data_IF_974838583847
#
_entry.id   IF_974838583847
#
_cell.length_a   1.000
_cell.length_b   1.000
_cell.length_c   1.000
_cell.angle_alpha   90.00
_cell.angle_beta   90.00
_cell.angle_gamma   90.00
#
_symmetry.space_group_name_H-M   'P 1'
#
loop_
_entity.id
_entity.type
_entity.pdbx_description
1 polymer ?
#
# COMPACT_ATOMS: atom_id res chain seq x y z
N UNK A 1 -19.82 -7.63 13.62
CA UNK A 1 -19.28 -6.50 12.43
C UNK A 1 -18.54 -7.36 11.61
N UNK A 2 -18.24 -7.47 10.89
CA UNK A 2 -17.40 -7.73 9.92
C UNK A 2 -15.68 -6.95 10.48
N UNK A 3 -14.53 -7.66 10.22
CA UNK A 3 -13.42 -6.58 10.50
C UNK A 3 -13.09 -5.88 9.57
N UNK A 4 -12.76 -4.45 9.29
CA UNK A 4 -12.68 -3.65 8.36
C UNK A 4 -11.28 -3.92 7.25
N UNK A 5 -11.62 -4.21 5.87
CA UNK A 5 -10.46 -4.67 5.30
C UNK A 5 -8.90 -4.84 5.52
N UNK A 6 -8.81 -3.06 6.04
CA UNK A 6 -8.08 -1.92 5.75
C UNK A 6 -7.06 -2.52 6.56
N UNK A 7 -7.62 -3.10 8.54
CA UNK A 7 -7.42 -3.28 9.54
C UNK A 7 -7.29 -4.68 9.09
N UNK A 8 -7.39 -5.69 8.85
CA UNK A 8 -6.85 -7.16 8.47
C UNK A 8 -5.83 -6.87 7.08
N UNK A 9 -5.57 -5.92 6.27
CA UNK A 9 -4.76 -5.86 5.37
C UNK A 9 -3.46 -5.17 6.39
N UNK A 10 -3.28 -4.39 6.90
CA UNK A 10 -1.91 -3.98 8.18
C UNK A 10 -2.16 -4.64 8.84
N UNK A 11 -2.72 -5.69 9.55
CA UNK A 11 -2.11 -7.09 10.31
C UNK A 11 -1.63 -7.74 9.82
N UNK A 12 -1.53 -8.53 8.17
CA UNK A 12 -1.15 -9.15 7.47
C UNK A 12 0.38 -8.52 7.03
N UNK A 13 0.23 -7.78 6.20
CA UNK A 13 1.61 -6.53 5.66
C UNK A 13 2.50 -6.41 6.99
N UNK A 14 1.90 -6.05 8.45
CA UNK A 14 2.77 -6.05 9.35
C UNK A 14 3.51 -7.19 9.79
N UNK A 15 3.00 -8.14 9.49
CA UNK A 15 3.73 -9.88 10.06
C UNK A 15 4.37 -9.77 8.78
N UNK A 16 4.29 -10.09 7.33
CA UNK A 16 5.12 -10.35 6.24
C UNK A 16 6.08 -9.50 6.25
N UNK A 17 6.05 -8.08 6.76
CA UNK A 17 7.24 -6.99 6.57
C UNK A 17 8.18 -7.30 8.73
N UNK A 18 7.46 -8.10 9.24
CA UNK A 18 8.56 -8.17 10.39
C UNK A 18 8.18 -7.05 11.44
N UNK A 19 7.34 -5.87 11.22
CA UNK A 19 6.77 -4.76 11.78
C UNK A 19 6.22 -4.51 12.96
N UNK A 20 6.59 -4.58 14.19
CA UNK A 20 5.81 -4.22 15.41
C UNK A 20 5.22 -3.31 14.99
N UNK A 21 3.91 -2.64 15.05
CA UNK A 21 3.11 -1.50 15.62
C UNK A 21 2.18 -1.56 16.89
N UNK A 22 2.38 -0.52 17.50
CA UNK A 22 1.87 -0.55 18.94
C UNK A 22 0.21 0.36 18.98
N UNK A 23 -0.23 -0.26 19.88
CA UNK A 23 -2.15 -0.11 19.34
C UNK A 23 -2.05 1.34 19.09
N UNK A 24 -1.62 2.36 19.78
CA UNK A 24 -1.50 3.91 20.30
C UNK A 24 -1.49 4.46 18.51
N UNK A 25 -0.53 3.71 17.71
CA UNK A 25 -0.39 4.03 16.18
C UNK A 25 -1.12 3.35 15.24
N UNK A 26 -1.72 2.05 15.47
CA UNK A 26 -2.77 1.86 14.68
C UNK A 26 -3.84 2.73 13.68
N UNK A 27 -3.99 3.68 14.29
CA UNK A 27 -5.30 4.49 13.80
C UNK A 27 -4.72 5.83 12.82
N UNK A 28 -3.23 6.29 13.19
CA UNK A 28 -2.76 6.67 12.27
C UNK A 28 -1.59 5.85 11.18
N UNK A 29 -1.57 5.01 11.42
CA UNK A 29 -1.48 3.83 10.68
C UNK A 29 -2.13 3.73 9.47
N UNK A 30 -3.22 3.69 9.64
CA UNK A 30 -4.54 2.74 8.74
C UNK A 30 -4.84 4.72 7.88
N UNK A 31 -5.15 5.80 9.19
CA UNK A 31 -5.33 6.78 7.92
C UNK A 31 -4.21 7.09 7.09
N UNK A 32 -2.91 7.18 7.04
CA UNK A 32 -1.75 7.53 6.51
C UNK A 32 -2.17 6.78 5.03
N UNK A 33 -2.48 5.03 5.13
CA UNK A 33 -2.46 3.88 4.12
C UNK A 33 -3.60 4.36 3.67
N UNK A 34 -4.66 4.97 4.08
CA UNK A 34 -6.02 5.10 3.34
C UNK A 34 -5.65 6.48 2.71
N UNK A 35 -5.00 7.23 2.86
CA UNK A 35 -4.50 8.47 1.78
C UNK A 35 -3.50 8.18 0.72
N UNK A 36 -2.57 7.11 0.95
CA UNK A 36 -1.64 6.99 0.36
C UNK A 36 -2.41 6.07 -0.81
N UNK A 37 -3.67 5.38 -0.47
CA UNK A 37 -4.46 4.58 -1.27
C UNK A 37 -5.42 5.61 -2.39
N UNK A 38 -5.88 6.35 -2.06
CA UNK A 38 -6.59 7.25 -2.96
C UNK A 38 -5.11 8.16 -3.59
N UNK A 39 -4.18 8.23 -3.26
CA UNK A 39 -3.10 8.95 -4.46
C UNK A 39 -3.04 8.04 -5.59
N UNK A 40 -2.49 6.56 -4.81
CA UNK A 40 -2.50 5.63 -5.36
C UNK A 40 -3.04 5.15 -6.82
N UNK A 41 -4.80 5.40 -6.56
CA UNK A 41 -5.58 5.39 -7.45
C UNK A 41 -5.35 6.41 -8.64
N UNK A 42 -5.34 7.97 -8.51
CA UNK A 42 -4.89 8.43 -9.27
C UNK A 42 -4.06 8.21 -10.55
N UNK A 43 -2.91 7.16 -10.28
CA UNK A 43 -1.64 6.73 -11.08
C UNK A 43 -2.73 5.48 -11.64
N UNK A 44 -3.52 4.53 -10.65
CA UNK A 44 -3.70 3.41 -10.96
C UNK A 44 -4.39 3.90 -12.68
N UNK A 45 -5.67 4.85 -12.84
CA UNK A 45 -5.85 5.82 -14.14
C UNK A 45 -5.32 5.60 -15.54
N UNK A 46 -3.93 5.53 -14.93
CA UNK A 46 -3.11 5.56 -16.20
C UNK A 46 -3.17 4.43 -16.94
N UNK A 47 -3.09 4.62 -18.52
CA UNK A 47 -3.17 3.31 -18.74
C UNK A 47 -1.28 2.77 -19.33
N UNK A 48 -1.47 1.14 -18.46
CA UNK A 48 0.15 1.25 -18.82
C UNK A 48 0.20 -0.56 -19.76
N UNK A 49 0.37 -0.09 -20.75
CA UNK A 49 1.12 -1.02 -22.10
C UNK A 49 1.86 -1.99 -21.35
N UNK A 50 1.79 -3.64 -22.03
CA UNK A 50 3.18 -4.06 -21.81
C UNK A 50 4.05 -3.97 -22.22
N UNK A 51 4.40 -3.15 -23.11
CA UNK A 51 5.37 -2.51 -23.93
C UNK A 51 6.03 -1.20 -23.31
N UNK A 52 5.44 -0.12 -22.14
CA UNK A 52 6.08 0.61 -21.41
C UNK A 52 7.05 -0.33 -20.98
N UNK A 53 8.96 0.50 -20.86
CA UNK A 53 9.53 -0.16 -19.89
C UNK A 53 9.50 1.26 -18.32
N UNK A 54 9.83 0.24 -17.60
CA UNK A 54 10.04 1.18 -16.27
C UNK A 54 11.05 2.39 -16.68
N UNK A 55 11.03 3.49 -15.78
CA UNK A 55 11.81 4.56 -15.59
C UNK A 55 13.20 4.23 -15.96
N UNK A 56 13.91 3.38 -15.32
CA UNK A 56 14.89 2.72 -14.71
C UNK A 56 15.16 1.34 -15.18
N UNK A 57 16.11 1.09 -16.37
CA UNK A 57 16.92 0.32 -17.18
C UNK A 57 17.77 -0.10 -16.85
N UNK A 58 18.24 -1.60 -16.28
CA UNK A 58 20.25 -1.99 -16.28
C UNK A 58 20.50 -2.23 -17.65
N UNK A 59 21.58 -1.30 -18.19
CA UNK A 59 22.25 -1.78 -19.33
C UNK A 59 23.51 -2.20 -19.07
N UNK A 60 24.27 -3.13 -19.78
CA UNK A 60 25.49 -3.63 -19.26
C UNK A 60 26.47 -3.27 -19.99
#
# INVERSE_FOLDING_TARGET
>A
MAADPLDEYIEAASKVLGLSIEEAWKPAVKANLEMSLRVARLVDEFALPDEIEPASVFAA
#
